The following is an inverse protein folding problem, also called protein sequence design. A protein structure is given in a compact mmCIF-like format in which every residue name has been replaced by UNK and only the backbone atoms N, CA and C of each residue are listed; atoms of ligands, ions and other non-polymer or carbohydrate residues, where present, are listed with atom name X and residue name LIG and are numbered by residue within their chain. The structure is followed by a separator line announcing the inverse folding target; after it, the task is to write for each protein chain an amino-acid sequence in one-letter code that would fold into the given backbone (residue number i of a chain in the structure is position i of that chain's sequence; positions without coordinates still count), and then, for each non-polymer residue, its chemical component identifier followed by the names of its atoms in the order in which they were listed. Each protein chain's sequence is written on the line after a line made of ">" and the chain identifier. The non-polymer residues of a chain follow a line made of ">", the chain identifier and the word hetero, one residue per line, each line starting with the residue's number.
data_IF_776874707199
#
_entry.id   IF_776874707199
#
_cell.length_a   1.000
_cell.length_b   1.000
_cell.length_c   1.000
_cell.angle_alpha   90.00
_cell.angle_beta   90.00
_cell.angle_gamma   90.00
#
_symmetry.space_group_name_H-M   'P 1'
#
loop_
_entity.id
_entity.type
_entity.pdbx_description
1 polymer ?
#
# COMPACT_ATOMS: atom_id res chain seq x y z
N UNK A 1 -12.80 -9.38 8.54
CA UNK A 1 -12.44 -9.60 7.16
C UNK A 1 -12.14 -11.11 6.62
N UNK A 2 -10.97 -11.34 7.16
CA UNK A 2 -10.29 -13.26 6.47
C UNK A 2 -11.36 -13.59 7.45
N UNK A 3 -12.43 -13.87 8.12
CA UNK A 3 -13.26 -15.08 8.61
C UNK A 3 -14.75 -15.42 7.53
N UNK A 4 -15.32 -13.51 7.03
CA UNK A 4 -15.98 -13.51 6.37
C UNK A 4 -15.47 -13.75 4.84
N UNK A 5 -13.81 -13.35 4.41
CA UNK A 5 -13.49 -13.48 3.10
C UNK A 5 -14.45 -12.40 2.10
N UNK A 6 -14.44 -11.60 2.88
CA UNK A 6 -14.84 -9.89 2.11
C UNK A 6 -14.38 -8.74 2.54
N UNK A 7 -14.09 -7.56 2.15
CA UNK A 7 -13.61 -6.33 2.47
C UNK A 7 -12.67 -5.53 1.54
N UNK A 8 -12.04 -4.93 1.81
CA UNK A 8 -11.48 -3.76 1.51
C UNK A 8 -10.21 -3.25 1.60
N UNK A 9 -8.66 -3.02 1.47
CA UNK A 9 -7.86 -2.45 2.53
C UNK A 9 -7.22 -1.87 1.22
N UNK A 10 -7.25 -0.50 1.87
CA UNK A 10 -6.76 0.29 0.87
C UNK A 10 -5.10 1.16 1.79
N UNK A 11 -4.37 1.32 1.07
CA UNK A 11 -3.14 1.84 1.72
C UNK A 11 -2.97 3.07 1.00
N UNK A 12 -2.88 4.23 2.07
CA UNK A 12 -2.44 5.52 1.49
C UNK A 12 -0.81 5.57 1.56
N UNK A 13 -0.10 5.89 0.69
CA UNK A 13 1.34 6.03 0.52
C UNK A 13 1.54 6.97 -0.28
N UNK A 14 2.44 7.08 -1.11
CA UNK A 14 2.94 8.40 -1.70
C UNK A 14 3.26 8.03 -3.47
N UNK A 15 3.57 8.91 -4.09
CA UNK A 15 4.21 8.90 -5.76
C UNK A 15 5.98 8.92 -4.90
N UNK A 16 6.29 9.43 -3.49
CA UNK A 16 7.70 9.38 -3.11
C UNK A 16 7.44 7.81 -2.29
N UNK A 17 6.38 6.65 -2.84
CA UNK A 17 6.79 5.29 -2.54
C UNK A 17 7.18 4.46 -3.37
N UNK A 18 7.51 5.34 -4.89
CA UNK A 18 7.57 5.01 -6.26
C UNK A 18 8.94 5.29 -6.45
N UNK A 19 9.21 6.64 -6.35
CA UNK A 19 10.57 6.97 -6.20
C UNK A 19 10.95 8.45 -5.23
N UNK A 20 12.16 8.43 -4.88
CA UNK A 20 12.87 8.79 -4.35
C UNK A 20 13.23 10.35 -4.66
N UNK A 21 13.13 11.56 -3.52
CA UNK A 21 13.34 13.15 -3.71
C UNK A 21 14.30 13.66 -2.90
N UNK A 22 15.35 14.18 -3.73
CA UNK A 22 16.47 15.11 -2.37
C UNK A 22 15.75 15.33 -1.32
N UNK A 23 16.41 15.74 -0.43
CA UNK A 23 15.33 16.15 1.24
C UNK A 23 14.29 15.04 1.95
N UNK A 24 14.21 14.73 1.36
CA UNK A 24 13.13 13.51 1.84
C UNK A 24 13.15 12.61 2.51
N UNK A 25 14.13 12.10 2.95
CA UNK A 25 14.98 10.81 2.82
C UNK A 25 13.96 9.60 3.46
N UNK A 26 14.05 10.00 4.42
CA UNK A 26 12.94 9.33 5.57
C UNK A 26 11.84 8.83 5.44
N UNK A 27 10.91 10.37 4.79
CA UNK A 27 9.39 10.25 3.80
C UNK A 27 9.46 9.18 2.95
N UNK A 28 10.11 9.27 1.97
CA UNK A 28 10.30 8.37 0.79
C UNK A 28 10.69 7.14 1.50
N UNK A 29 11.18 6.51 2.08
CA UNK A 29 11.59 5.46 3.06
C UNK A 29 10.30 5.11 3.07
N UNK A 30 9.80 6.03 4.09
CA UNK A 30 8.33 5.44 5.08
C UNK A 30 7.05 5.11 4.04
N UNK A 31 7.03 5.66 2.64
CA UNK A 31 6.34 5.68 1.44
C UNK A 31 6.66 4.18 0.90
N UNK A 32 7.89 4.19 0.58
CA UNK A 32 8.26 2.65 0.10
C UNK A 32 7.96 1.77 0.89
N UNK A 33 8.40 1.80 2.58
CA UNK A 33 7.59 0.59 3.28
C UNK A 33 6.10 0.56 3.02
N UNK A 34 5.44 1.42 3.05
CA UNK A 34 3.96 1.41 2.84
C UNK A 34 3.35 0.40 0.88
N UNK A 35 4.30 0.92 0.39
CA UNK A 35 4.17 -0.34 -1.11
C UNK A 35 4.54 -1.28 -1.01
N UNK A 36 5.39 -1.46 -0.49
CA UNK A 36 6.02 -3.05 -0.28
C UNK A 36 5.42 -3.82 0.71
N UNK A 37 4.27 -3.42 2.01
CA UNK A 37 3.83 -3.59 2.85
C UNK A 37 2.96 -4.02 2.11
N UNK A 38 2.05 -2.89 1.36
CA UNK A 38 0.77 -3.45 0.70
C UNK A 38 0.90 -4.58 -0.52
N UNK A 39 2.10 -4.33 -1.24
CA UNK A 39 2.37 -5.84 -2.10
C UNK A 39 2.53 -7.47 -1.54
N UNK A 40 3.27 -7.26 -0.35
CA UNK A 40 3.51 -7.97 0.27
C UNK A 40 2.43 -9.03 1.04
N UNK A 41 1.34 -8.15 1.70
CA UNK A 41 -0.19 -7.95 2.21
C UNK A 41 -0.54 -8.89 1.30
N UNK A 42 -1.07 -8.25 0.19
CA UNK A 42 -1.58 -8.43 -1.16
C UNK A 42 -1.42 -10.09 -1.42
N UNK A 43 -0.11 -10.49 -1.70
CA UNK A 43 0.59 -12.03 -2.02
C UNK A 43 0.24 -12.88 -0.72
N UNK A 44 0.04 -12.36 0.69
CA UNK A 44 0.02 -13.57 1.83
C UNK A 44 -1.96 -13.81 1.62
N UNK A 45 -2.89 -12.48 1.46
CA UNK A 45 -4.30 -12.76 1.24
C UNK A 45 -4.36 -13.80 -0.50
N UNK A 46 -3.67 -13.62 -1.07
CA UNK A 46 -3.57 -14.61 -2.43
C UNK A 46 -2.98 -15.97 -2.00
N UNK A 47 -1.91 -16.05 -1.19
CA UNK A 47 -1.74 -17.64 -0.82
C UNK A 47 -2.40 -18.23 0.27
N UNK A 48 -3.42 -17.59 1.12
CA UNK A 48 -4.35 -17.75 1.85
C UNK A 48 -5.74 -18.12 1.29
N UNK A 49 -6.02 -18.03 -0.15
CA UNK A 49 -6.89 -18.21 -0.63
C UNK A 49 -7.90 -17.08 -0.33
N UNK A 50 -7.90 -15.57 0.21
CA UNK A 50 -8.85 -15.12 0.77
C UNK A 50 -8.99 -14.53 -0.59
N UNK A 51 -9.66 -14.34 -1.91
CA UNK A 51 -9.94 -13.77 -2.89
C UNK A 51 -10.95 -12.25 -2.68
N UNK A 52 -11.65 -12.54 -2.01
CA UNK A 52 -12.74 -11.84 -1.23
C UNK A 52 -12.53 -10.36 -0.89
N UNK A 53 -11.14 -10.55 -0.48
CA UNK A 53 -10.42 -9.17 0.03
C UNK A 53 -10.08 -8.54 -0.82
N UNK A 54 -10.30 -7.58 -1.33
CA UNK A 54 -9.72 -6.36 -2.20
C UNK A 54 -8.35 -5.73 -1.43
N UNK A 55 -7.84 -5.53 -2.40
CA UNK A 55 -6.18 -4.59 -1.92
C UNK A 55 -6.12 -2.96 -3.16
N UNK A 56 -6.05 -2.21 -2.41
CA UNK A 56 -6.13 -1.36 -3.33
C UNK A 56 -4.34 -0.30 -2.40
N UNK A 57 -3.55 0.33 -3.36
CA UNK A 57 -2.69 1.16 -3.00
C UNK A 57 -2.56 2.11 -3.46
N UNK A 58 -3.04 3.78 -2.77
CA UNK A 58 -2.82 4.86 -3.62
C UNK A 58 -1.54 5.80 -3.38
N UNK A 59 -1.02 5.84 -4.67
CA UNK A 59 0.12 6.82 -4.18
C UNK A 59 0.07 8.29 -5.10
N UNK A 60 -0.66 9.02 -4.14
CA UNK A 60 -0.57 10.91 -4.34
C UNK A 60 0.69 11.45 -4.94
N UNK A 61 0.45 12.08 -5.81
CA UNK A 61 1.44 13.10 -6.22
C UNK A 61 1.01 14.26 -4.78
N UNK A 62 0.98 15.74 -5.42
CA UNK A 62 1.18 16.80 -4.82
C UNK A 62 -0.75 17.16 -4.70
N UNK A 63 -0.75 17.05 -3.38
CA UNK A 63 -2.10 16.96 -3.24
C UNK A 63 -2.28 18.67 -2.28
N UNK A 64 -3.26 19.56 -2.33
CA UNK A 64 -3.68 20.55 -1.87
C UNK A 64 -4.70 20.36 -0.49
N UNK A 65 -4.25 19.89 0.74
CA UNK A 65 -5.24 19.49 1.78
C UNK A 65 -5.80 20.50 2.46
#
# INVERSE_FOLDING_TARGET
>A
MLDNNYGHIVTIASAAGLSGISGLVDYCSSKFAAVGLHEALTHELYGLKKHGIKTTVVCPSFINT
#
